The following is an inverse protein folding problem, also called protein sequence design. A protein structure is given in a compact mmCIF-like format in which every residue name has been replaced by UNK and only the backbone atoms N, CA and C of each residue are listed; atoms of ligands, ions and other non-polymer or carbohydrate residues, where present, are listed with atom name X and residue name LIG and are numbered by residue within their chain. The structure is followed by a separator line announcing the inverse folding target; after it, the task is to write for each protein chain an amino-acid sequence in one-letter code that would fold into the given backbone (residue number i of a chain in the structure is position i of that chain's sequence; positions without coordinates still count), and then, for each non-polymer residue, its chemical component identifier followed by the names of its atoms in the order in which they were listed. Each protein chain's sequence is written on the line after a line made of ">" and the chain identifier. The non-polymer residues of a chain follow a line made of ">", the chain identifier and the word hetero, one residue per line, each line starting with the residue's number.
data_IF_356201586650
#
_entry.id   IF_356201586650
#
_cell.length_a   1.000
_cell.length_b   1.000
_cell.length_c   1.000
_cell.angle_alpha   90.00
_cell.angle_beta   90.00
_cell.angle_gamma   90.00
#
_symmetry.space_group_name_H-M   'P 1'
#
loop_
_entity.id
_entity.type
_entity.pdbx_description
1 polymer ?
#
# COMPACT_ATOMS: atom_id res chain seq x y z
N UNK A 1 -8.88 2.35 -36.52
CA UNK A 1 -9.73 2.59 -34.70
C UNK A 1 -9.74 0.95 -34.37
N UNK A 2 -8.85 0.68 -33.30
CA UNK A 2 -9.38 -0.68 -32.36
C UNK A 2 -9.08 -0.14 -31.16
N UNK A 3 -10.66 0.10 -30.66
CA UNK A 3 -11.34 0.62 -29.31
C UNK A 3 -10.37 -0.86 -28.62
N UNK A 4 -9.75 -0.97 -27.76
CA UNK A 4 -8.89 -1.62 -26.73
C UNK A 4 -9.71 -1.67 -25.50
N UNK A 5 -10.71 -2.21 -25.28
CA UNK A 5 -11.76 -2.43 -24.07
C UNK A 5 -10.74 -2.42 -23.38
N UNK A 6 -10.94 -1.53 -22.07
CA UNK A 6 -10.18 -1.47 -20.92
C UNK A 6 -10.27 -2.49 -20.15
N UNK A 7 -9.97 -3.49 -20.30
CA UNK A 7 -10.01 -4.99 -19.37
C UNK A 7 -9.02 -4.63 -18.32
N UNK A 8 -9.48 -4.39 -16.92
CA UNK A 8 -8.93 -4.25 -15.52
C UNK A 8 -8.13 -5.41 -15.41
N UNK A 9 -6.87 -5.22 -14.99
CA UNK A 9 -6.46 -6.44 -14.47
C UNK A 9 -6.82 -7.53 -13.38
N UNK A 10 -6.79 -8.67 -13.48
CA UNK A 10 -7.12 -9.05 -12.35
C UNK A 10 -6.30 -8.97 -11.39
N UNK A 11 -7.16 -9.18 -10.42
CA UNK A 11 -6.39 -8.89 -8.95
C UNK A 11 -6.07 -10.30 -8.42
N UNK A 12 -4.64 -10.61 -8.18
CA UNK A 12 -4.13 -11.61 -7.28
C UNK A 12 -4.59 -12.10 -6.22
N UNK A 13 -4.88 -13.77 -6.20
CA UNK A 13 -5.38 -14.24 -4.55
C UNK A 13 -4.78 -13.40 -3.77
N UNK A 14 -4.98 -13.20 -2.56
CA UNK A 14 -4.49 -13.16 -1.02
C UNK A 14 -3.17 -13.54 -1.11
N UNK A 15 -2.15 -12.77 -0.75
CA UNK A 15 -0.63 -13.86 -0.64
C UNK A 15 0.39 -13.66 -1.72
N UNK A 16 -0.18 -12.90 -2.69
CA UNK A 16 0.08 -13.06 -4.00
C UNK A 16 0.42 -11.87 -4.41
N UNK A 17 1.54 -11.68 -5.58
CA UNK A 17 1.57 -10.11 -6.28
C UNK A 17 2.30 -10.21 -7.61
N UNK A 18 2.66 -10.14 -8.86
CA UNK A 18 3.04 -9.50 -10.14
C UNK A 18 2.39 -10.39 -10.97
N UNK A 19 3.00 -10.31 -12.31
CA UNK A 19 2.76 -11.07 -13.04
C UNK A 19 2.39 -12.56 -13.02
N UNK A 20 0.66 -12.73 -13.26
CA UNK A 20 0.03 -13.87 -13.63
C UNK A 20 0.52 -14.61 -11.50
N UNK A 21 0.25 -13.57 -10.51
CA UNK A 21 0.37 -13.84 -9.37
C UNK A 21 1.37 -15.13 -8.63
N UNK A 22 2.50 -15.08 -9.46
CA UNK A 22 3.86 -15.93 -8.98
C UNK A 22 4.98 -15.25 -7.95
N UNK A 23 4.03 -14.30 -7.29
CA UNK A 23 5.44 -14.21 -6.33
C UNK A 23 4.95 -14.06 -5.25
N UNK A 24 5.28 -14.36 -4.12
CA UNK A 24 4.36 -14.22 -2.58
C UNK A 24 4.27 -13.09 -2.02
N UNK A 25 4.00 -12.93 -1.10
CA UNK A 25 3.69 -11.45 -0.57
C UNK A 25 5.08 -11.22 0.19
N UNK A 26 5.78 -9.76 -0.12
CA UNK A 26 7.01 -9.10 1.00
C UNK A 26 6.46 -9.21 2.28
N UNK A 27 7.32 -9.30 3.25
CA UNK A 27 7.38 -8.68 4.71
C UNK A 27 6.25 -7.43 4.68
N UNK A 28 5.60 -7.44 5.91
CA UNK A 28 4.75 -6.47 6.37
C UNK A 28 3.08 -6.00 5.33
N UNK A 29 3.55 -6.79 4.31
CA UNK A 29 2.25 -6.78 2.86
C UNK A 29 1.26 -7.98 3.31
N UNK A 30 0.35 -7.72 2.88
CA UNK A 30 -0.43 -8.84 2.78
C UNK A 30 -1.92 -8.46 1.99
N UNK A 31 -2.89 -9.58 1.77
CA UNK A 31 -3.93 -9.42 1.02
C UNK A 31 -3.66 -9.42 -0.80
N UNK A 32 -4.87 -9.12 -1.33
CA UNK A 32 -4.77 -9.28 -3.04
C UNK A 32 -3.73 -8.42 -3.25
N UNK A 33 -2.80 -8.66 -3.96
CA UNK A 33 -1.79 -7.78 -4.64
C UNK A 33 -0.72 -7.63 -3.62
N UNK A 34 -0.93 -7.70 -2.64
CA UNK A 34 -0.65 -7.24 -1.17
C UNK A 34 -0.16 -5.85 -1.25
N UNK A 35 -1.36 -5.16 -1.57
CA UNK A 35 -1.47 -4.03 -1.53
C UNK A 35 -1.97 -3.33 -0.37
N UNK A 36 -1.89 -3.83 0.72
CA UNK A 36 -2.35 -3.76 2.43
C UNK A 36 -1.08 -3.92 3.10
N UNK A 37 -0.67 -3.02 4.44
CA UNK A 37 0.57 -2.86 4.74
C UNK A 37 -0.01 -3.56 6.57
N UNK A 38 0.73 -3.91 7.09
CA UNK A 38 0.63 -4.53 8.18
C UNK A 38 1.04 -3.92 9.50
N UNK A 39 0.88 -3.22 10.47
CA UNK A 39 1.24 -2.80 11.87
C UNK A 39 1.89 -3.39 13.05
N UNK A 40 1.62 -4.73 13.33
CA UNK A 40 2.54 -5.61 13.83
C UNK A 40 2.90 -6.27 13.95
N UNK A 41 3.99 -7.30 14.68
CA UNK A 41 5.10 -7.69 14.54
C UNK A 41 5.41 -9.02 14.14
N UNK A 42 3.89 -9.38 14.03
CA UNK A 42 3.92 -10.75 12.86
C UNK A 42 2.56 -10.17 11.81
N UNK A 43 2.96 -10.42 10.67
CA UNK A 43 2.23 -10.35 9.46
C UNK A 43 1.29 -11.51 8.48
N UNK A 44 0.64 -12.29 8.27
CA UNK A 44 0.41 -13.23 7.81
C UNK A 44 0.16 -12.68 6.50
N UNK A 45 0.17 -13.16 5.09
CA UNK A 45 0.26 -12.92 3.81
C UNK A 45 -1.06 -12.82 3.26
N UNK A 46 -1.93 -13.40 4.23
CA UNK A 46 -3.57 -13.74 3.20
C UNK A 46 -4.39 -12.67 5.03
N UNK A 47 -4.07 -12.78 5.77
CA UNK A 47 -5.24 -11.97 6.76
C UNK A 47 -4.35 -10.93 7.47
N UNK A 48 -3.25 -10.62 7.42
CA UNK A 48 -2.30 -9.73 7.85
C UNK A 48 -2.58 -10.04 9.23
N UNK A 49 -2.81 -8.85 10.53
CA UNK A 49 -2.56 -8.98 11.82
C UNK A 49 -3.67 -9.86 12.13
N UNK A 50 -3.02 -10.73 13.31
CA UNK A 50 -4.10 -11.59 13.78
C UNK A 50 -4.86 -10.92 15.07
N UNK A 51 -6.22 -10.46 14.79
CA UNK A 51 -6.45 -9.75 16.03
C UNK A 51 -6.76 -10.51 17.05
N UNK A 52 -6.81 -12.08 17.02
CA UNK A 52 -6.76 -13.19 18.54
C UNK A 52 -6.08 -12.34 19.79
N UNK A 53 -4.94 -11.69 19.51
CA UNK A 53 -3.79 -11.27 20.32
C UNK A 53 -4.29 -10.12 20.77
N UNK A 54 -5.21 -9.04 20.22
CA UNK A 54 -5.65 -7.69 20.50
C UNK A 54 -7.20 -8.32 21.88
N UNK A 55 -6.56 -8.38 23.37
CA UNK A 55 -6.82 -8.76 24.22
C UNK A 55 -8.04 -7.37 24.75
N UNK A 56 -8.54 -6.66 23.89
CA UNK A 56 -10.04 -5.76 24.27
C UNK A 56 -10.86 -5.75 23.56
N UNK A 57 -11.51 -6.91 23.26
CA UNK A 57 -12.57 -7.29 22.82
C UNK A 57 -13.26 -8.57 22.92
N UNK A 58 -12.69 -9.85 23.46
CA UNK A 58 -13.53 -10.55 23.68
C UNK A 58 -14.45 -10.19 24.79
N UNK A 59 -15.68 -9.70 24.72
CA UNK A 59 -16.88 -9.51 25.22
C UNK A 59 -17.33 -11.08 24.11
N UNK A 60 -17.60 -12.06 25.18
CA UNK A 60 -18.94 -12.81 25.05
C UNK A 60 -19.14 -13.95 23.60
N UNK A 61 -18.57 -14.81 23.33
CA UNK A 61 -19.78 -15.86 22.91
C UNK A 61 -19.65 -17.03 23.54
N UNK A 62 -20.36 -17.04 24.85
CA UNK A 62 -20.54 -18.36 25.44
C UNK A 62 -21.32 -19.34 24.35
N UNK A 63 -21.15 -20.54 23.83
CA UNK A 63 -21.89 -21.94 23.90
C UNK A 63 -21.33 -22.99 24.21
N UNK A 64 -21.29 -23.05 25.61
CA UNK A 64 -21.10 -24.63 26.07
C UNK A 64 -21.80 -25.31 25.41
N UNK A 65 -21.16 -26.62 24.59
CA UNK A 65 -21.11 -27.98 24.54
C UNK A 65 -20.60 -28.92 25.23
N UNK A 66 -20.22 -29.19 26.04
CA UNK A 66 -19.44 -29.54 27.76
C UNK A 66 -20.01 -31.13 27.43
N UNK A 67 -19.23 -32.24 26.39
CA UNK A 67 -19.47 -33.57 26.73
C UNK A 67 -18.12 -34.13 26.43
N UNK A 68 -17.93 -34.46 27.79
CA UNK A 68 -16.31 -34.90 28.06
C UNK A 68 -15.86 -36.59 27.81
N UNK A 69 -15.33 -36.56 26.74
CA UNK A 69 -14.55 -38.25 26.61
C UNK A 69 -13.51 -37.90 26.59
N UNK A 70 -12.45 -38.64 27.61
CA UNK A 70 -10.86 -38.28 27.50
C UNK A 70 -9.80 -39.37 26.41
N UNK A 71 -8.67 -38.74 26.26
CA UNK A 71 -7.22 -39.11 26.21
C UNK A 71 -6.72 -39.40 24.73
N UNK A 72 -5.59 -38.64 25.02
CA UNK A 72 -4.63 -38.55 24.29
C UNK A 72 -4.43 -38.46 22.30
N UNK A 73 -4.33 -37.87 21.88
CA UNK A 73 -3.15 -38.03 21.01
C UNK A 73 -2.71 -36.17 20.59
N UNK A 74 -1.29 -36.15 21.37
CA UNK A 74 -0.61 -35.18 21.36
C UNK A 74 0.01 -35.44 19.52
N UNK A 75 -0.10 -33.89 18.79
CA UNK A 75 0.98 -33.52 17.65
C UNK A 75 0.50 -32.68 17.24
N UNK A 76 0.70 -31.46 18.00
CA UNK A 76 1.34 -30.16 16.91
C UNK A 76 2.88 -29.53 17.82
N UNK A 77 2.84 -29.90 18.21
CA UNK A 77 4.21 -29.20 19.20
C UNK A 77 4.95 -29.11 17.95
N UNK A 78 4.75 -28.35 16.81
CA UNK A 78 5.85 -27.72 15.98
C UNK A 78 6.44 -27.20 15.86
N UNK A 79 7.52 -27.31 16.52
CA UNK A 79 8.66 -26.40 16.97
C UNK A 79 8.89 -24.97 16.62
N UNK A 80 8.56 -24.23 17.45
CA UNK A 80 9.65 -22.81 17.53
C UNK A 80 11.28 -23.24 17.03
N UNK A 81 11.20 -23.51 15.91
CA UNK A 81 12.38 -23.38 15.59
C UNK A 81 13.34 -22.13 15.48
N UNK A 82 14.61 -21.42 16.23
CA UNK A 82 15.11 -20.45 16.10
C UNK A 82 15.53 -20.28 15.20
N UNK A 83 14.92 -19.35 14.61
CA UNK A 83 15.40 -18.33 13.58
C UNK A 83 15.92 -17.49 13.92
N UNK A 84 17.61 -17.73 13.95
CA UNK A 84 18.43 -17.16 13.98
C UNK A 84 18.28 -15.39 13.37
N UNK A 85 18.26 -14.64 14.49
CA UNK A 85 17.63 -13.19 14.17
C UNK A 85 19.51 -12.42 13.52
N UNK A 86 20.15 -12.62 12.30
CA UNK A 86 20.88 -11.32 11.79
C UNK A 86 20.53 -10.17 11.71
N UNK A 87 21.54 -9.47 12.41
CA UNK A 87 21.18 -8.18 12.60
C UNK A 87 21.02 -7.42 11.35
N UNK A 88 19.69 -6.58 11.31
CA UNK A 88 19.02 -5.94 9.90
C UNK A 88 20.33 -5.24 9.49
N UNK A 89 20.45 -5.83 8.21
CA UNK A 89 21.45 -4.82 7.75
C UNK A 89 20.41 -4.09 7.22
N UNK A 90 19.96 -2.47 7.59
CA UNK A 90 19.11 -1.46 6.76
C UNK A 90 19.47 -1.47 5.40
N UNK A 91 18.57 -1.96 4.71
CA UNK A 91 18.00 -2.01 3.17
C UNK A 91 18.07 -0.16 3.31
N UNK A 92 18.61 0.22 3.03
CA UNK A 92 18.47 1.90 2.24
C UNK A 92 17.87 1.91 1.07
N UNK A 93 16.24 2.36 1.43
CA UNK A 93 15.36 2.57 -0.14
C UNK A 93 16.32 3.45 -0.69
N UNK A 94 16.78 2.84 -1.47
CA UNK A 94 17.07 4.08 -2.91
C UNK A 94 15.89 4.69 -3.25
N UNK A 95 15.52 5.88 -2.58
CA UNK A 95 14.26 6.12 -3.33
C UNK A 95 14.68 6.97 -4.47
N UNK A 96 13.79 6.41 -5.73
CA UNK A 96 14.57 6.53 -7.08
C UNK A 96 14.23 7.97 -7.63
N UNK A 97 15.22 8.85 -7.36
CA UNK A 97 15.31 10.37 -8.06
C UNK A 97 14.23 11.00 -8.74
N UNK A 98 12.85 10.51 -8.84
CA UNK A 98 11.62 10.53 -9.85
C UNK A 98 10.69 11.40 -8.99
N UNK A 99 11.24 11.92 -7.73
CA UNK A 99 10.69 12.89 -6.31
C UNK A 99 11.09 14.49 -6.82
N UNK A 100 12.53 14.50 -7.44
CA UNK A 100 12.82 15.85 -7.68
C UNK A 100 12.63 16.63 -8.65
N UNK A 101 11.65 16.05 -9.87
CA UNK A 101 11.15 17.22 -11.06
C UNK A 101 10.07 17.73 -10.82
N UNK A 102 8.81 16.37 -9.79
CA UNK A 102 7.41 17.70 -9.51
C UNK A 102 7.67 19.24 -9.10
N UNK A 103 8.47 19.23 -8.05
CA UNK A 103 8.80 20.65 -7.45
C UNK A 103 9.75 21.77 -8.30
N UNK A 104 9.84 20.92 -9.40
CA UNK A 104 10.74 21.85 -10.50
C UNK A 104 9.39 22.48 -11.52
N UNK A 105 8.76 21.27 -11.91
CA UNK A 105 7.44 21.33 -13.20
C UNK A 105 6.62 22.57 -12.35
N UNK A 106 6.13 22.68 -11.11
CA UNK A 106 5.40 23.34 -10.44
C UNK A 106 5.97 25.03 -11.02
N UNK A 107 7.50 25.08 -10.10
CA UNK A 107 7.87 26.74 -10.17
C UNK A 107 8.17 27.17 -11.60
N UNK A 108 8.13 26.55 -13.14
CA UNK A 108 7.98 26.88 -13.93
C UNK A 108 6.52 26.87 -14.91
N UNK A 109 6.03 26.32 -14.41
CA UNK A 109 4.57 26.59 -15.19
C UNK A 109 3.68 27.77 -14.32
N UNK A 110 4.25 27.94 -12.60
CA UNK A 110 3.85 29.03 -11.73
C UNK A 110 4.26 30.37 -12.58
N UNK A 111 5.32 30.36 -12.83
CA UNK A 111 6.18 31.45 -13.71
C UNK A 111 5.84 31.81 -15.09
N UNK A 112 5.57 30.87 -16.00
CA UNK A 112 5.07 30.86 -17.34
C UNK A 112 3.42 31.38 -17.15
N UNK A 113 2.85 30.93 -16.25
CA UNK A 113 1.36 31.62 -16.03
C UNK A 113 0.92 33.36 -15.74
N UNK A 114 2.08 32.95 -14.97
CA UNK A 114 2.09 34.83 -13.82
C UNK A 114 2.27 36.05 -15.45
N UNK A 115 3.91 35.33 -15.91
CA UNK A 115 4.14 36.73 -17.26
C UNK A 115 3.13 36.74 -18.03
N UNK A 116 2.43 35.36 -18.56
CA UNK A 116 1.57 35.73 -19.92
C UNK A 116 0.01 36.51 -18.97
N UNK A 117 -0.09 36.32 -18.02
CA UNK A 117 -1.47 36.96 -17.36
C UNK A 117 -1.32 38.44 -17.31
N UNK A 118 0.04 38.95 -16.97
CA UNK A 118 0.77 40.18 -17.16
C UNK A 118 0.69 40.67 -18.20
N UNK A 119 1.42 39.82 -19.21
CA UNK A 119 0.80 40.41 -20.40
C UNK A 119 -0.01 40.85 -21.36
N UNK A 120 -1.20 40.34 -21.31
CA UNK A 120 -2.59 39.82 -21.41
C UNK A 120 -3.37 41.09 -20.33
N UNK A 121 -2.97 41.54 -19.64
CA UNK A 121 -3.62 42.60 -18.80
C UNK A 121 -2.67 44.01 -19.30
N UNK A 122 -1.38 44.31 -19.75
CA UNK A 122 -0.82 45.17 -20.21
C UNK A 122 -1.58 45.33 -21.41
N UNK A 123 -1.42 44.27 -22.39
CA UNK A 123 -2.61 44.26 -23.75
C UNK A 123 -3.79 45.09 -23.53
N UNK A 124 -4.51 44.80 -22.33
CA UNK A 124 -6.05 44.93 -22.03
C UNK A 124 -6.12 46.70 -21.75
N UNK A 125 -4.98 46.92 -21.10
CA UNK A 125 -4.34 48.50 -20.79
C UNK A 125 -3.94 49.11 -22.47
N UNK A 126 -3.48 48.78 -22.98
CA UNK A 126 -2.87 49.45 -24.57
C UNK A 126 -4.12 49.53 -24.92
N UNK A 127 -5.15 48.45 -25.24
CA UNK A 127 -6.07 48.38 -26.08
C UNK A 127 -7.06 49.17 -25.24
N UNK A 128 -7.22 49.19 -24.54
CA UNK A 128 -8.41 50.42 -23.72
C UNK A 128 -8.26 51.67 -24.04
N UNK A 129 -6.66 51.96 -23.79
CA UNK A 129 -5.75 53.46 -24.26
C UNK A 129 -6.06 53.65 -25.12
N UNK A 130 -6.14 52.60 -26.48
CA UNK A 130 -5.86 52.98 -28.29
C UNK A 130 -7.30 53.04 -28.48
N UNK A 131 -8.21 52.87 -27.70
CA UNK A 131 -9.86 53.21 -27.84
C UNK A 131 -10.80 54.48 -27.41
N UNK A 132 -10.00 55.03 -26.60
CA UNK A 132 -10.66 56.37 -25.96
C UNK A 132 -9.71 57.33 -26.61
#
# INVERSE_FOLDING_TARGET
>A
MYLKEKVAPKACPAGYFGKNCSNPCPLQLYGPDCTQICYCSYCHPVYGCDARNDTATQTFRTFEISTSISDELNDSKTKMDAMTQEPSKMMTINVPDEVKDLKRIIIISCGTLISVALLLLMIREIRRYTLL
#
